data_IF_990122006168
#
_entry.id   IF_990122006168
#
_cell.length_a   1.000
_cell.length_b   1.000
_cell.length_c   1.000
_cell.angle_alpha   90.00
_cell.angle_beta   90.00
_cell.angle_gamma   90.00
#
_symmetry.space_group_name_H-M   'P 1'
#
loop_
_entity.id
_entity.type
_entity.pdbx_description
1 polymer ?
#
# COMPACT_ATOMS: atom_id res chain seq x y z
N UNK A 1 -115.35 56.65 -54.86
CA UNK A 1 -115.21 58.30 -54.02
C UNK A 1 -115.15 57.75 -52.98
N UNK A 2 -113.31 58.63 -51.89
CA UNK A 2 -113.30 58.36 -50.92
C UNK A 2 -113.00 56.78 -49.99
N UNK A 3 -111.79 56.29 -49.13
CA UNK A 3 -110.81 56.87 -48.61
C UNK A 3 -111.00 55.67 -47.89
N UNK A 4 -109.57 54.93 -47.25
CA UNK A 4 -108.84 55.24 -46.69
C UNK A 4 -108.51 54.36 -45.13
N UNK A 5 -107.26 53.91 -45.24
CA UNK A 5 -106.73 53.44 -43.79
C UNK A 5 -107.59 52.17 -43.22
N UNK A 6 -106.51 51.25 -42.78
CA UNK A 6 -105.08 51.19 -42.28
C UNK A 6 -105.24 49.64 -41.24
N UNK A 7 -103.82 49.46 -40.89
CA UNK A 7 -103.43 48.65 -39.74
C UNK A 7 -103.57 46.87 -40.23
N UNK A 8 -102.01 46.59 -39.77
CA UNK A 8 -101.24 45.06 -39.75
C UNK A 8 -101.91 44.64 -38.20
N UNK A 9 -101.34 43.99 -37.88
CA UNK A 9 -100.48 42.40 -38.56
C UNK A 9 -100.78 41.44 -37.74
N UNK A 10 -99.57 40.23 -37.90
CA UNK A 10 -98.81 38.65 -37.03
C UNK A 10 -99.60 37.52 -37.23
N UNK A 11 -99.12 36.32 -37.35
CA UNK A 11 -97.64 36.26 -37.40
C UNK A 11 -97.73 34.32 -37.29
N UNK A 12 -96.69 33.63 -37.98
CA UNK A 12 -96.30 32.13 -37.69
C UNK A 12 -96.01 31.27 -38.45
N UNK A 13 -95.50 30.71 -38.62
CA UNK A 13 -94.76 29.46 -38.80
C UNK A 13 -94.73 28.47 -40.48
N UNK A 14 -93.49 28.18 -40.95
CA UNK A 14 -93.09 26.68 -41.28
C UNK A 14 -91.83 26.80 -42.01
N UNK A 15 -90.62 25.62 -41.42
CA UNK A 15 -89.38 25.41 -41.80
C UNK A 15 -89.18 24.64 -42.89
N UNK A 16 -88.24 24.59 -43.33
CA UNK A 16 -87.46 23.39 -44.33
C UNK A 16 -86.09 23.66 -44.43
N UNK A 17 -85.30 22.37 -43.96
CA UNK A 17 -84.44 21.72 -43.89
C UNK A 17 -83.04 21.52 -45.24
N UNK A 18 -81.70 22.03 -45.25
CA UNK A 18 -80.91 21.29 -45.74
C UNK A 18 -80.04 21.22 -44.95
N UNK A 19 -79.54 19.56 -45.26
CA UNK A 19 -78.07 18.63 -44.72
C UNK A 19 -77.07 18.49 -45.54
N UNK A 20 -75.70 18.35 -44.88
CA UNK A 20 -74.37 18.58 -45.52
C UNK A 20 -74.19 17.49 -46.59
N UNK A 21 -73.10 17.48 -47.32
CA UNK A 21 -73.22 15.78 -48.13
C UNK A 21 -71.96 15.29 -47.15
N UNK A 22 -72.39 14.01 -47.74
CA UNK A 22 -71.87 12.89 -46.70
C UNK A 22 -70.77 12.36 -47.01
N UNK A 23 -70.10 12.97 -48.09
CA UNK A 23 -67.99 12.55 -47.81
C UNK A 23 -67.75 13.41 -47.84
N UNK A 24 -67.91 14.53 -47.33
CA UNK A 24 -67.46 15.54 -45.78
C UNK A 24 -67.57 15.18 -44.74
N UNK A 25 -68.44 15.03 -44.71
CA UNK A 25 -68.81 13.96 -42.88
C UNK A 25 -67.99 13.08 -43.34
N UNK A 26 -67.25 12.05 -43.47
CA UNK A 26 -66.57 11.00 -43.42
C UNK A 26 -64.81 11.47 -43.70
N UNK A 27 -64.72 11.87 -44.35
CA UNK A 27 -63.49 12.57 -44.28
C UNK A 27 -63.20 13.36 -43.14
N UNK A 28 -64.12 14.16 -42.50
CA UNK A 28 -63.65 14.60 -41.27
C UNK A 28 -64.02 13.47 -39.53
N UNK A 29 -64.59 12.32 -40.29
CA UNK A 29 -64.49 11.37 -39.30
C UNK A 29 -63.61 11.16 -39.07
N UNK A 30 -62.71 10.70 -40.63
CA UNK A 30 -61.31 10.25 -40.41
C UNK A 30 -59.95 11.17 -39.72
N UNK A 31 -60.26 12.57 -39.84
CA UNK A 31 -59.14 13.16 -39.72
C UNK A 31 -59.48 13.05 -38.02
N UNK A 32 -60.85 13.39 -36.80
CA UNK A 32 -61.04 13.52 -36.04
C UNK A 32 -60.65 11.99 -35.15
N UNK A 33 -60.78 10.95 -35.85
CA UNK A 33 -60.20 9.57 -35.34
C UNK A 33 -58.81 9.53 -35.39
N UNK A 34 -58.16 10.02 -36.25
CA UNK A 34 -56.79 10.07 -36.16
C UNK A 34 -55.57 11.11 -35.20
N UNK A 35 -56.09 11.67 -34.75
CA UNK A 35 -55.85 13.09 -33.85
C UNK A 35 -55.06 11.89 -32.43
N UNK A 36 -53.81 12.41 -32.19
CA UNK A 36 -52.96 11.74 -30.97
C UNK A 36 -53.51 12.94 -29.99
N UNK A 37 -54.12 12.68 -29.19
CA UNK A 37 -54.65 13.23 -27.89
C UNK A 37 -55.04 12.14 -26.77
N UNK A 38 -55.41 12.75 -25.40
CA UNK A 38 -55.22 12.01 -24.18
C UNK A 38 -55.99 11.08 -24.43
N UNK A 39 -55.78 9.59 -23.77
CA UNK A 39 -56.11 8.56 -24.19
C UNK A 39 -56.39 8.09 -25.53
N UNK A 40 -55.86 8.64 -26.11
CA UNK A 40 -55.65 8.13 -28.05
C UNK A 40 -54.22 8.20 -28.05
N UNK A 41 -53.33 7.13 -27.76
CA UNK A 41 -52.08 6.81 -28.35
C UNK A 41 -52.04 6.53 -29.92
N UNK A 42 -51.37 7.00 -30.86
CA UNK A 42 -50.86 6.43 -31.95
C UNK A 42 -50.81 5.56 -31.81
N UNK A 43 -51.11 4.68 -33.03
CA UNK A 43 -51.50 3.07 -33.51
C UNK A 43 -50.01 2.51 -33.76
N UNK A 44 -49.12 2.79 -34.15
CA UNK A 44 -47.97 2.86 -34.47
C UNK A 44 -46.94 2.55 -32.89
N UNK A 45 -47.24 3.06 -31.99
CA UNK A 45 -47.00 3.18 -30.86
C UNK A 45 -47.61 2.61 -29.21
N UNK A 46 -48.62 1.84 -29.77
CA UNK A 46 -49.24 0.79 -29.04
C UNK A 46 -48.85 -0.62 -29.04
N UNK A 47 -48.83 -0.97 -28.02
CA UNK A 47 -48.32 -2.26 -27.31
C UNK A 47 -49.27 -3.64 -27.92
N UNK A 48 -48.82 -4.41 -28.67
CA UNK A 48 -49.20 -5.73 -29.33
C UNK A 48 -50.22 -6.26 -28.07
N UNK A 49 -51.55 -6.70 -28.21
CA UNK A 49 -51.77 -7.58 -27.10
C UNK A 49 -51.23 -8.95 -26.95
N UNK A 50 -50.69 -8.80 -26.06
CA UNK A 50 -49.84 -10.33 -25.57
C UNK A 50 -48.23 -10.40 -25.78
N UNK A 51 -48.37 -8.72 -26.12
CA UNK A 51 -46.57 -8.43 -26.16
C UNK A 51 -46.25 -7.31 -25.49
N UNK A 52 -45.52 -7.97 -24.42
CA UNK A 52 -44.97 -6.92 -23.59
C UNK A 52 -43.91 -5.99 -24.17
N UNK A 53 -43.86 -4.49 -24.02
CA UNK A 53 -42.82 -3.79 -24.25
C UNK A 53 -41.51 -3.98 -23.67
N UNK A 54 -41.61 -4.60 -22.78
CA UNK A 54 -40.27 -4.75 -22.15
C UNK A 54 -39.92 -6.63 -22.07
N UNK A 55 -39.85 -7.37 -23.12
CA UNK A 55 -39.79 -9.04 -23.15
C UNK A 55 -38.98 -9.32 -22.42
N UNK A 56 -37.85 -8.65 -21.98
CA UNK A 56 -36.61 -8.81 -20.84
C UNK A 56 -37.41 -8.95 -19.34
N UNK A 57 -38.09 -8.56 -18.98
CA UNK A 57 -38.77 -7.99 -17.81
C UNK A 57 -37.61 -7.13 -17.26
N UNK A 58 -38.10 -6.76 -16.01
CA UNK A 58 -37.15 -6.21 -15.13
C UNK A 58 -35.92 -7.19 -14.55
N UNK A 59 -34.58 -6.74 -14.99
CA UNK A 59 -33.52 -7.78 -14.10
C UNK A 59 -33.91 -8.32 -12.82
N UNK A 60 -33.85 -9.48 -12.71
CA UNK A 60 -34.12 -9.91 -11.10
C UNK A 60 -33.21 -9.47 -10.28
N UNK A 61 -33.42 -8.76 -8.92
CA UNK A 61 -32.58 -8.11 -8.39
C UNK A 61 -31.78 -8.93 -8.08
N UNK A 62 -30.38 -9.09 -8.06
CA UNK A 62 -29.49 -10.02 -7.71
C UNK A 62 -28.94 -10.40 -6.22
N UNK A 63 -29.59 -9.27 -5.60
CA UNK A 63 -29.70 -8.91 -3.61
C UNK A 63 -31.16 -10.08 -3.10
N UNK A 64 -32.08 -10.66 -3.65
CA UNK A 64 -32.92 -11.22 -3.00
C UNK A 64 -32.57 -12.75 -3.48
N UNK A 65 -31.38 -13.00 -4.06
CA UNK A 65 -31.95 -14.35 -4.71
C UNK A 65 -31.69 -15.85 -3.89
N UNK A 66 -31.33 -15.49 -2.15
CA UNK A 66 -30.88 -16.32 -1.47
C UNK A 66 -31.85 -17.15 -0.45
N UNK A 67 -33.20 -15.60 -0.15
CA UNK A 67 -34.12 -15.88 0.40
C UNK A 67 -33.49 -15.94 2.23
N UNK A 68 -32.55 -16.04 2.52
CA UNK A 68 -31.63 -15.77 3.86
C UNK A 68 -31.71 -14.32 4.17
N UNK A 69 -32.75 -14.46 5.61
CA UNK A 69 -33.38 -12.38 6.06
C UNK A 69 -32.11 -12.49 6.79
N UNK A 70 -31.37 -11.58 6.29
CA UNK A 70 -30.07 -11.09 6.83
C UNK A 70 -30.42 -10.34 8.33
N UNK A 71 -29.21 -10.57 9.06
CA UNK A 71 -29.51 -10.22 10.54
C UNK A 71 -29.36 -8.83 10.59
N UNK A 72 -29.90 -7.90 11.20
CA UNK A 72 -29.15 -6.32 11.13
C UNK A 72 -27.83 -6.59 11.49
N UNK A 73 -27.13 -6.65 11.73
CA UNK A 73 -25.87 -6.39 11.67
C UNK A 73 -25.11 -6.79 10.49
N UNK A 74 -25.53 -7.99 9.63
CA UNK A 74 -25.03 -8.05 8.62
C UNK A 74 -25.59 -7.56 7.20
N UNK A 75 -26.45 -6.45 7.52
CA UNK A 75 -27.14 -6.05 6.62
C UNK A 75 -26.21 -4.42 6.71
N UNK A 76 -26.05 -3.76 7.84
CA UNK A 76 -25.43 -2.77 8.57
C UNK A 76 -23.59 -3.01 7.85
N UNK A 77 -22.72 -4.14 8.04
CA UNK A 77 -21.90 -4.40 7.48
C UNK A 77 -22.14 -4.67 6.02
N UNK A 78 -22.97 -5.23 5.55
CA UNK A 78 -22.63 -4.82 3.91
C UNK A 78 -22.91 -3.50 3.54
N UNK A 79 -23.91 -2.91 3.97
CA UNK A 79 -24.31 -0.94 3.52
C UNK A 79 -22.85 -0.47 3.94
N UNK A 80 -22.39 -0.75 5.17
CA UNK A 80 -20.92 -0.08 5.37
C UNK A 80 -19.90 -0.07 4.18
N UNK A 81 -19.53 -1.62 3.55
CA UNK A 81 -19.07 -2.31 2.29
C UNK A 81 -19.53 -1.39 1.43
N UNK A 82 -20.25 -1.48 1.11
CA UNK A 82 -21.19 -0.90 -0.29
C UNK A 82 -19.97 0.58 -1.22
N UNK A 83 -20.02 0.54 -2.13
CA UNK A 83 -18.82 1.69 -2.47
C UNK A 83 -20.28 2.84 -2.83
N UNK A 84 -19.86 4.30 -2.57
CA UNK A 84 -20.62 4.74 -2.77
C UNK A 84 -19.59 6.16 -3.56
N UNK A 85 -20.62 7.19 -4.67
CA UNK A 85 -19.79 7.77 -5.22
C UNK A 85 -19.53 9.62 -4.89
N UNK A 86 -18.12 9.81 -3.72
CA UNK A 86 -18.16 11.29 -3.53
C UNK A 86 -17.66 12.28 -3.98
N UNK A 87 -17.90 13.35 -4.18
CA UNK A 87 -17.19 14.66 -4.63
C UNK A 87 -16.59 15.29 -3.11
N UNK A 88 -15.31 15.53 -3.29
CA UNK A 88 -14.61 16.12 -2.43
C UNK A 88 -13.91 17.47 -3.44
N UNK A 89 -14.36 18.75 -3.29
CA UNK A 89 -13.73 19.61 -3.87
C UNK A 89 -13.59 19.33 -5.68
N UNK A 90 -12.91 19.09 -6.81
CA UNK A 90 -12.90 19.11 -7.87
C UNK A 90 -13.13 17.78 -8.29
N UNK A 91 -12.60 16.51 -8.07
CA UNK A 91 -12.82 15.27 -8.21
C UNK A 91 -13.75 14.28 -7.29
N UNK A 92 -13.78 13.21 -8.40
CA UNK A 92 -14.97 12.33 -7.77
C UNK A 92 -14.88 10.89 -7.62
N UNK A 93 -14.66 10.21 -6.55
CA UNK A 93 -14.07 8.88 -5.95
C UNK A 93 -15.10 7.97 -5.56
N UNK A 94 -15.04 6.88 -5.95
CA UNK A 94 -16.19 5.70 -5.38
C UNK A 94 -15.47 5.14 -4.03
N UNK A 95 -15.66 5.34 -3.06
CA UNK A 95 -15.43 4.86 -1.72
C UNK A 95 -16.58 4.14 -0.99
N UNK A 96 -16.33 3.21 -0.04
CA UNK A 96 -17.48 2.46 0.92
C UNK A 96 -17.86 3.95 1.71
N UNK A 97 -19.02 3.31 1.76
CA UNK A 97 -19.68 4.14 2.66
C UNK A 97 -19.79 4.03 4.39
N UNK A 98 -19.20 3.81 4.86
CA UNK A 98 -18.49 3.89 5.82
C UNK A 98 -16.99 4.65 6.37
N UNK A 99 -16.50 4.41 5.04
CA UNK A 99 -15.52 5.84 4.95
C UNK A 99 -15.98 7.11 4.57
N UNK A 100 -17.05 7.07 3.99
CA UNK A 100 -17.54 8.46 3.46
C UNK A 100 -18.29 8.73 4.52
N UNK A 101 -18.76 8.23 5.65
CA UNK A 101 -19.41 8.70 6.86
C UNK A 101 -18.77 9.40 7.97
N UNK A 102 -17.25 8.47 7.81
CA UNK A 102 -16.38 8.93 8.95
C UNK A 102 -15.66 10.40 8.36
N UNK A 103 -15.56 10.54 7.18
CA UNK A 103 -14.77 11.37 6.52
C UNK A 103 -15.84 12.83 6.86
N UNK A 104 -16.91 12.40 6.56
CA UNK A 104 -18.21 13.72 6.78
C UNK A 104 -17.89 14.06 8.38
N UNK A 105 -17.85 12.75 9.33
CA UNK A 105 -17.96 13.16 10.63
C UNK A 105 -17.00 14.07 11.01
N UNK A 106 -15.64 13.80 10.59
CA UNK A 106 -14.30 14.67 10.86
C UNK A 106 -14.85 16.31 10.02
N UNK A 107 -15.23 16.22 9.21
CA UNK A 107 -15.71 17.59 8.07
C UNK A 107 -16.52 18.21 9.65
N UNK A 108 -17.67 17.39 10.01
CA UNK A 108 -18.31 18.29 11.18
C UNK A 108 -17.74 18.48 12.95
N UNK A 109 -16.79 17.52 12.92
CA UNK A 109 -15.69 17.73 14.17
C UNK A 109 -15.30 18.78 14.02
N UNK A 110 -14.29 18.94 13.42
CA UNK A 110 -13.46 20.32 12.87
C UNK A 110 -14.23 21.89 12.91
N UNK A 111 -15.64 21.82 12.20
CA UNK A 111 -16.30 22.59 12.04
C UNK A 111 -16.89 23.02 13.55
N UNK A 112 -16.69 22.19 14.47
CA UNK A 112 -17.10 22.49 16.02
C UNK A 112 -18.36 21.96 16.66
N UNK A 113 -18.79 20.82 15.70
CA UNK A 113 -19.81 20.37 16.06
C UNK A 113 -19.45 19.00 17.75
N UNK A 114 -20.07 19.43 18.64
CA UNK A 114 -19.53 18.59 20.01
C UNK A 114 -19.71 17.16 19.43
N UNK A 115 -20.98 17.04 19.13
CA UNK A 115 -21.00 15.49 19.49
C UNK A 115 -20.54 14.69 18.20
N UNK A 116 -19.98 15.49 17.30
CA UNK A 116 -18.98 14.61 16.60
C UNK A 116 -17.83 15.19 17.20
N UNK A 117 -17.09 15.43 17.52
CA UNK A 117 -16.32 15.88 18.19
C UNK A 117 -15.62 14.43 19.38
N UNK A 118 -16.85 14.52 20.50
CA UNK A 118 -16.74 13.40 21.08
C UNK A 118 -16.59 12.45 20.80
N UNK A 119 -17.35 11.42 19.98
CA UNK A 119 -17.00 10.46 18.95
C UNK A 119 -15.73 10.33 18.19
N UNK A 120 -15.11 11.68 17.75
CA UNK A 120 -14.00 11.31 16.88
C UNK A 120 -12.65 10.75 18.15
N UNK A 121 -13.07 12.12 19.40
CA UNK A 121 -11.79 11.75 20.53
C UNK A 121 -11.71 10.32 21.26
N UNK A 122 -13.26 9.91 21.13
CA UNK A 122 -13.36 8.12 21.80
C UNK A 122 -13.23 7.52 20.90
N UNK A 123 -13.16 7.56 19.72
CA UNK A 123 -13.01 6.12 18.93
C UNK A 123 -11.25 6.16 18.42
N UNK A 124 -10.66 7.81 18.55
CA UNK A 124 -9.04 7.55 18.72
C UNK A 124 -8.68 7.20 19.60
N UNK A 125 -9.26 7.18 21.32
CA UNK A 125 -8.88 6.59 22.22
C UNK A 125 -8.58 5.41 22.17
N UNK A 126 -9.93 4.54 22.11
CA UNK A 126 -10.47 3.43 21.57
C UNK A 126 -9.33 2.67 20.53
N UNK A 127 -8.57 3.42 18.92
CA UNK A 127 -7.71 2.82 18.50
C UNK A 127 -6.44 2.97 19.31
N UNK A 128 -6.28 4.26 19.97
CA UNK A 128 -4.76 3.85 20.42
C UNK A 128 -4.58 3.13 21.99
N UNK A 129 -5.76 2.68 22.31
CA UNK A 129 -6.11 1.47 23.92
C UNK A 129 -5.86 0.33 23.24
N UNK A 130 -6.73 0.12 22.28
CA UNK A 130 -6.21 -1.35 21.37
C UNK A 130 -4.34 -1.29 20.82
N UNK A 131 -4.52 -0.37 19.95
CA UNK A 131 -2.53 -0.53 19.43
C UNK A 131 -1.79 -0.73 20.97
N UNK A 132 -1.93 0.56 22.04
CA UNK A 132 -1.23 -0.39 23.04
C UNK A 132 -0.92 -1.73 23.65
N UNK A 133 -2.36 -2.44 24.09
CA UNK A 133 -2.82 -3.73 23.82
C UNK A 133 -1.97 -4.38 23.08
N UNK A 134 -2.40 -4.64 21.84
CA UNK A 134 -1.50 -5.49 20.98
C UNK A 134 0.01 -4.86 20.91
N UNK A 135 0.50 -3.88 21.34
CA UNK A 135 1.46 -4.10 21.42
C UNK A 135 2.19 -4.65 23.01
N UNK A 136 1.54 -4.41 24.15
CA UNK A 136 1.98 -4.98 25.61
C UNK A 136 1.72 -6.56 25.19
N UNK A 137 0.94 -6.75 24.52
CA UNK A 137 0.04 -8.43 24.42
C UNK A 137 1.46 -9.03 23.54
N UNK A 138 2.33 -8.47 22.75
CA UNK A 138 3.40 -8.65 21.51
C UNK A 138 4.95 -8.65 22.56
N UNK A 139 4.84 -7.50 23.42
CA UNK A 139 5.84 -7.34 23.93
C UNK A 139 6.34 -8.69 25.19
N UNK A 140 4.92 -9.20 25.63
CA UNK A 140 5.20 -10.36 27.03
C UNK A 140 4.97 -11.85 26.30
N UNK A 141 4.59 -11.71 25.11
CA UNK A 141 5.39 -12.86 24.51
C UNK A 141 6.73 -13.47 23.81
N UNK A 142 7.04 -11.76 23.44
CA UNK A 142 8.50 -11.53 23.32
C UNK A 142 9.31 -11.67 24.45
N UNK A 143 8.69 -11.29 25.69
CA UNK A 143 9.82 -11.28 26.68
C UNK A 143 9.80 -12.62 27.18
N UNK A 144 9.22 -13.54 27.55
CA UNK A 144 8.58 -15.14 27.52
C UNK A 144 9.74 -15.86 26.80
N UNK A 145 9.63 -15.90 25.37
CA UNK A 145 10.74 -16.33 24.32
C UNK A 145 12.09 -15.92 24.68
N UNK A 146 12.40 -14.64 24.78
CA UNK A 146 13.96 -14.04 24.96
C UNK A 146 14.13 -14.88 26.52
N UNK A 147 13.81 -14.98 27.58
CA UNK A 147 14.20 -15.65 28.55
C UNK A 147 14.50 -17.24 28.44
N UNK A 148 13.35 -18.30 27.47
CA UNK A 148 13.11 -19.26 27.66
C UNK A 148 14.59 -19.33 26.56
N UNK A 149 15.04 -18.78 25.47
CA UNK A 149 15.79 -19.05 24.51
C UNK A 149 17.58 -18.71 25.34
N UNK A 150 17.61 -17.69 26.38
CA UNK A 150 18.95 -17.64 27.05
C UNK A 150 18.78 -18.38 28.14
N UNK A 151 17.82 -18.95 28.41
CA UNK A 151 17.99 -20.32 29.50
C UNK A 151 18.23 -21.76 28.55
N UNK A 152 17.98 -22.11 27.75
CA UNK A 152 18.41 -22.67 27.13
C UNK A 152 19.77 -22.86 26.44
N UNK A 153 20.29 -21.52 25.51
CA UNK A 153 21.77 -21.25 25.64
C UNK A 153 22.44 -21.51 26.91
N UNK A 154 22.01 -20.96 28.05
CA UNK A 154 23.04 -20.75 29.28
C UNK A 154 23.13 -22.61 29.86
N UNK A 155 22.08 -23.39 30.05
CA UNK A 155 21.80 -24.62 29.97
C UNK A 155 22.83 -25.59 29.05
N UNK A 156 22.64 -25.39 27.37
CA UNK A 156 23.50 -25.66 27.13
C UNK A 156 25.25 -25.39 26.79
N UNK A 157 25.31 -24.00 27.45
CA UNK A 157 26.98 -23.82 27.63
C UNK A 157 27.30 -24.55 28.56
N UNK A 158 26.47 -24.61 29.90
CA UNK A 158 26.88 -25.12 31.02
C UNK A 158 27.03 -26.43 31.25
N UNK A 159 26.54 -27.22 30.12
CA UNK A 159 26.60 -28.88 29.67
C UNK A 159 28.07 -29.49 28.89
N UNK A 160 28.62 -27.78 28.49
CA UNK A 160 29.59 -28.41 27.39
C UNK A 160 29.11 -28.50 26.14
N UNK A 161 27.77 -28.44 25.55
CA UNK A 161 27.53 -28.51 24.11
C UNK A 161 27.90 -27.67 23.67
N UNK A 162 27.43 -28.12 21.99
CA UNK A 162 27.17 -26.68 21.39
C UNK A 162 25.85 -25.46 21.58
N UNK A 163 25.51 -24.64 21.63
CA UNK A 163 24.75 -23.91 22.52
C UNK A 163 23.92 -23.75 21.21
N UNK A 164 22.43 -23.82 21.02
CA UNK A 164 21.48 -23.94 19.98
C UNK A 164 21.86 -22.27 19.59
N UNK A 165 21.63 -22.24 18.03
CA UNK A 165 21.00 -20.88 18.02
C UNK A 165 19.77 -20.63 17.37
N UNK A 166 19.07 -20.23 18.37
CA UNK A 166 17.24 -20.10 17.96
C UNK A 166 17.03 -18.75 17.09
N UNK A 167 16.50 -19.02 16.45
CA UNK A 167 15.89 -17.94 15.19
C UNK A 167 14.58 -16.99 15.60
N UNK A 168 14.54 -16.11 15.88
CA UNK A 168 15.59 -14.88 16.51
C UNK A 168 16.68 -15.45 17.09
N UNK A 169 17.87 -14.61 16.95
CA UNK A 169 18.62 -15.07 18.61
C UNK A 169 18.05 -14.00 19.93
N UNK A 170 18.08 -14.49 20.88
CA UNK A 170 17.35 -13.95 21.64
C UNK A 170 18.04 -12.12 22.07
N UNK A 171 19.34 -12.30 21.46
CA UNK A 171 19.75 -10.58 21.90
C UNK A 171 20.04 -9.84 21.09
N UNK A 172 18.98 -10.53 20.19
CA UNK A 172 18.55 -9.88 18.34
C UNK A 172 17.15 -9.63 18.52
N UNK A 173 16.70 -9.39 19.88
CA UNK A 173 15.80 -8.68 19.75
C UNK A 173 14.79 -7.62 20.86
N UNK A 174 14.92 -6.68 20.14
CA UNK A 174 14.75 -5.61 20.96
C UNK A 174 13.29 -4.89 21.33
N UNK A 175 12.82 -4.98 22.74
CA UNK A 175 11.46 -5.08 23.15
C UNK A 175 11.46 -3.36 23.97
N UNK A 176 10.94 -2.12 22.93
CA UNK A 176 10.22 -1.23 23.37
C UNK A 176 9.02 -1.34 23.81
N UNK A 177 8.36 -0.86 25.33
CA UNK A 177 7.27 -0.53 25.41
C UNK A 177 6.18 0.19 24.67
N UNK A 178 6.64 1.52 24.57
CA UNK A 178 6.01 1.99 23.68
C UNK A 178 5.88 1.96 21.77
N UNK A 179 7.19 1.59 21.21
CA UNK A 179 7.09 0.81 19.63
C UNK A 179 6.90 -0.41 19.43
N UNK A 180 7.34 -1.34 20.36
CA UNK A 180 6.95 -2.43 19.77
C UNK A 180 8.04 -3.12 19.86
N UNK A 181 8.45 -4.66 19.56
CA UNK A 181 9.42 -5.61 19.16
C UNK A 181 10.18 -4.76 17.46
N UNK A 182 11.19 -4.67 17.87
CA UNK A 182 12.06 -4.75 16.62
C UNK A 182 13.22 -5.68 16.71
N UNK A 183 13.30 -6.37 15.57
CA UNK A 183 14.59 -6.99 15.02
C UNK A 183 16.00 -6.76 14.45
N UNK A 184 17.11 -6.96 15.55
CA UNK A 184 18.35 -6.35 14.94
C UNK A 184 19.09 -7.44 14.26
N UNK A 185 18.52 -8.25 14.49
CA UNK A 185 19.19 -9.88 13.63
C UNK A 185 18.51 -10.07 12.83
N UNK A 186 18.96 -11.67 12.01
CA UNK A 186 18.37 -12.93 11.61
C UNK A 186 16.87 -13.16 11.87
N UNK A 187 15.80 -12.93 11.33
CA UNK A 187 14.62 -13.35 11.82
C UNK A 187 14.39 -15.23 11.34
N UNK A 188 14.63 -15.31 10.42
CA UNK A 188 14.56 -16.28 9.37
C UNK A 188 16.31 -17.34 9.17
N UNK A 189 16.05 -18.46 8.76
CA UNK A 189 16.89 -19.15 8.10
C UNK A 189 17.51 -18.25 6.98
N UNK A 190 16.72 -17.87 5.72
CA UNK A 190 17.86 -16.92 4.88
C UNK A 190 18.31 -16.02 5.24
N UNK A 191 17.90 -15.07 6.28
CA UNK A 191 18.32 -14.07 6.74
C UNK A 191 19.53 -14.42 7.56
N UNK A 192 19.56 -15.74 8.21
CA UNK A 192 20.45 -16.45 8.95
C UNK A 192 21.76 -16.69 7.60
N UNK A 193 21.43 -17.15 6.79
CA UNK A 193 22.19 -17.65 5.32
C UNK A 193 22.64 -16.37 4.99
N UNK A 194 21.96 -15.17 4.80
CA UNK A 194 22.57 -14.15 4.30
C UNK A 194 23.89 -13.08 5.10
N UNK A 195 23.18 -13.27 6.48
CA UNK A 195 24.38 -12.72 7.71
C UNK A 195 25.65 -13.58 7.20
N UNK A 196 25.39 -14.86 7.53
CA UNK A 196 27.18 -15.66 7.01
C UNK A 196 27.40 -15.38 5.81
N UNK A 197 27.10 -14.80 4.61
CA UNK A 197 27.92 -14.16 3.44
C UNK A 197 27.83 -13.01 3.72
N UNK A 198 27.25 -12.23 4.19
CA UNK A 198 28.07 -10.68 4.30
C UNK A 198 29.17 -11.24 6.03
N UNK A 199 29.06 -11.93 6.80
CA UNK A 199 30.52 -12.21 7.46
C UNK A 199 31.52 -12.39 6.47
N UNK A 200 31.10 -13.26 5.48
CA UNK A 200 32.59 -14.42 4.87
C UNK A 200 32.89 -12.83 4.54
N UNK A 201 32.01 -12.06 3.66
CA UNK A 201 31.96 -11.27 2.11
C UNK A 201 33.59 -10.00 3.40
N UNK A 202 32.63 -9.65 4.60
CA UNK A 202 33.64 -9.14 5.07
C UNK A 202 35.23 -9.27 5.54
N UNK A 203 35.04 -10.54 6.21
CA UNK A 203 36.46 -11.12 6.47
C UNK A 203 37.39 -11.04 5.37
N UNK A 204 37.00 -11.40 4.07
CA UNK A 204 37.45 -11.63 2.77
C UNK A 204 38.05 -9.68 2.43
N UNK A 205 37.44 -9.04 2.67
CA UNK A 205 37.56 -7.82 2.25
C UNK A 205 38.52 -7.16 3.33
N UNK A 206 38.88 -8.21 4.54
CA UNK A 206 40.11 -7.04 5.27
C UNK A 206 41.03 -8.44 5.01
N UNK A 207 41.00 -9.20 4.19
CA UNK A 207 42.11 -9.92 4.04
C UNK A 207 42.65 -9.02 2.66
N UNK A 208 41.92 -8.29 1.52
CA UNK A 208 41.84 -7.77 0.23
C UNK A 208 42.65 -6.76 1.13
N UNK A 209 42.46 -5.88 1.79
CA UNK A 209 43.01 -4.71 2.09
C UNK A 209 44.28 -5.05 2.73
N UNK A 210 45.06 -6.04 3.39
CA UNK A 210 45.91 -6.06 3.76
C UNK A 210 46.63 -6.76 1.89
N UNK A 211 46.07 -7.22 1.25
CA UNK A 211 46.49 -7.32 -0.21
C UNK A 211 46.96 -6.00 -0.65
N UNK A 212 45.90 -4.45 -0.83
CA UNK A 212 46.34 -3.30 -1.35
C UNK A 212 46.80 -3.06 -1.20
N UNK A 213 47.40 -2.76 0.32
CA UNK A 213 48.71 -2.47 0.89
C UNK A 213 50.05 -2.94 1.32
N UNK A 214 50.15 -4.00 0.49
CA UNK A 214 50.77 -4.50 0.07
C UNK A 214 51.38 -4.88 -1.26
N UNK A 215 50.54 -4.35 -2.56
CA UNK A 215 50.66 -4.05 -4.09
C UNK A 215 50.58 -2.37 -4.21
N UNK A 216 49.87 -1.63 -3.66
CA UNK A 216 49.68 -0.23 -3.84
C UNK A 216 50.92 0.72 -3.40
N UNK A 217 51.46 0.39 -2.61
CA UNK A 217 53.16 1.07 -1.63
C UNK A 217 52.22 2.66 -1.11
N UNK A 218 53.05 3.22 -1.01
CA UNK A 218 52.88 4.71 -0.57
C UNK A 218 52.09 5.50 -1.94
N UNK A 219 51.20 6.14 -1.72
CA UNK A 219 51.01 6.83 -2.68
C UNK A 219 51.81 8.08 -3.04
N UNK A 220 51.90 8.38 -4.37
CA UNK A 220 53.27 9.17 -4.87
C UNK A 220 53.53 10.49 -4.69
N UNK A 221 51.74 10.90 -4.74
CA UNK A 221 51.29 12.30 -3.64
C UNK A 221 51.59 12.41 -2.54
N UNK A 222 51.21 11.71 -1.55
CA UNK A 222 51.18 12.36 0.28
C UNK A 222 49.57 12.70 0.11
N UNK A 223 48.55 12.10 -0.57
CA UNK A 223 47.23 12.54 -0.34
C UNK A 223 47.04 10.76 0.68
N UNK A 224 46.88 10.83 2.11
CA UNK A 224 46.13 9.77 2.41
C UNK A 224 44.85 8.55 1.41
N UNK A 225 43.81 9.48 0.69
CA UNK A 225 42.87 9.29 0.29
C UNK A 225 43.32 8.95 -1.25
N UNK A 226 44.97 8.45 -1.74
CA UNK A 226 45.23 8.09 -3.26
C UNK A 226 45.90 6.96 -2.69
N UNK A 227 45.54 6.74 -1.66
CA UNK A 227 46.49 5.00 -1.18
C UNK A 227 45.25 4.22 -0.38
N UNK A 228 45.61 2.74 -0.64
CA UNK A 228 44.94 1.80 -0.34
C UNK A 228 44.03 2.00 1.35
N UNK A 229 42.87 1.58 1.05
CA UNK A 229 41.52 1.44 2.05
C UNK A 229 40.34 1.37 1.63
N UNK A 230 39.75 1.37 0.54
CA UNK A 230 38.37 1.15 -0.13
C UNK A 230 38.67 -0.38 0.39
N UNK A 231 38.60 -1.22 0.45
CA UNK A 231 38.55 -2.70 0.89
C UNK A 231 38.27 -2.35 2.51
N UNK A 232 39.02 -2.04 3.19
CA UNK A 232 39.17 -1.93 4.84
C UNK A 232 37.70 -1.05 4.70
N UNK A 233 37.19 -0.12 4.02
CA UNK A 233 35.88 1.07 4.55
C UNK A 233 35.28 -0.05 4.53
N UNK A 234 34.45 -0.73 3.10
CA UNK A 234 33.94 -1.48 2.70
C UNK A 234 34.01 -2.60 3.76
N UNK A 235 34.55 -3.04 4.62
CA UNK A 235 34.75 -4.04 5.83
C UNK A 235 34.23 -3.38 6.50
N UNK A 236 34.25 -2.22 7.03
CA UNK A 236 33.51 -1.15 8.39
C UNK A 236 32.63 -1.24 7.92
N UNK A 237 31.84 -0.48 6.88
CA UNK A 237 30.46 -0.44 6.92
C UNK A 237 29.72 -1.93 6.49
N UNK A 238 30.31 -2.94 6.31
CA UNK A 238 29.39 -4.17 6.41
C UNK A 238 29.45 -5.23 7.80
N UNK A 239 30.84 -4.22 8.46
CA UNK A 239 30.65 -4.67 9.98
C UNK A 239 29.14 -3.99 10.86
N UNK A 240 29.66 -2.58 10.48
CA UNK A 240 28.20 -1.53 10.88
C UNK A 240 26.95 -2.06 11.05
N UNK A 241 27.34 -2.84 9.86
CA UNK A 241 25.59 -3.05 9.48
C UNK A 241 24.89 -4.47 10.08
N UNK A 242 25.92 -5.47 10.71
CA UNK A 242 25.90 -6.76 11.24
C UNK A 242 25.16 -6.15 12.80
N UNK A 243 24.65 -7.22 12.85
CA UNK A 243 24.10 -7.53 14.44
C UNK A 243 25.23 -7.73 14.94
N UNK A 244 25.07 -6.64 16.39
CA UNK A 244 26.01 -6.67 17.75
C UNK A 244 27.01 -7.86 17.91
N UNK A 245 25.87 -8.99 18.14
CA UNK A 245 26.92 -10.58 17.81
C UNK A 245 27.63 -11.01 17.08
N UNK A 246 27.97 -10.66 15.62
CA UNK A 246 28.76 -10.70 14.24
C UNK A 246 29.77 -9.64 14.20
N UNK A 247 29.14 -8.42 15.15
CA UNK A 247 30.22 -7.22 14.95
C UNK A 247 31.60 -7.20 15.56
N UNK A 248 32.85 -7.30 14.46
CA UNK A 248 33.54 -7.00 15.39
C UNK A 248 34.29 -6.12 16.02
N UNK A 249 34.84 -5.76 17.15
CA UNK A 249 35.40 -4.48 18.16
C UNK A 249 36.71 -4.01 16.86
N UNK A 250 36.90 -2.50 17.40
CA UNK A 250 37.90 -2.37 16.54
C UNK A 250 39.35 -3.09 16.84
N UNK A 251 39.42 -3.33 17.84
CA UNK A 251 40.56 -4.22 18.78
C UNK A 251 40.49 -5.43 17.64
N UNK A 252 39.50 -5.69 17.67
CA UNK A 252 39.43 -7.07 16.57
C UNK A 252 39.79 -7.21 15.36
N UNK A 253 39.26 -6.26 14.95
CA UNK A 253 39.79 -5.74 13.54
C UNK A 253 41.27 -5.28 13.35
N UNK A 254 41.63 -4.25 14.35
CA UNK A 254 43.05 -4.35 14.23
C UNK A 254 43.89 -5.33 14.05
N UNK A 255 43.86 -6.51 15.70
CA UNK A 255 44.46 -7.74 15.42
C UNK A 255 44.88 -8.79 14.27
N UNK A 256 43.13 -8.95 13.16
CA UNK A 256 43.29 -9.59 12.11
C UNK A 256 44.41 -8.44 11.31
N UNK A 257 44.13 -7.30 11.29
CA UNK A 257 44.56 -6.77 10.35
C UNK A 257 46.65 -7.40 10.22
N UNK A 258 46.29 -6.86 11.87
CA UNK A 258 48.54 -7.44 12.22
C UNK A 258 48.20 -8.74 11.57
N UNK A 259 47.54 -10.05 12.04
CA UNK A 259 47.90 -11.36 11.22
C UNK A 259 47.99 -11.52 9.83
N UNK A 260 46.93 -10.61 9.42
CA UNK A 260 46.97 -10.21 7.99
C UNK A 260 48.71 -9.64 7.50
N UNK A 261 48.96 -9.23 7.93
CA UNK A 261 50.44 -8.09 7.46
C UNK A 261 51.13 -8.87 7.60
N UNK A 262 51.14 -10.02 9.15
CA UNK A 262 52.64 -11.30 9.31
C UNK A 262 52.50 -12.36 7.90
N UNK A 263 51.78 -12.36 7.14
CA UNK A 263 51.74 -13.06 5.85
C UNK A 263 52.63 -13.20 4.59
N UNK A 264 53.20 -14.05 4.32
CA UNK A 264 54.23 -13.78 2.90
C UNK A 264 53.08 -13.13 1.77
N UNK A 265 53.41 -12.25 0.83
CA UNK A 265 53.15 -11.34 0.10
C UNK A 265 52.26 -13.44 -1.12
N UNK A 266 53.64 -13.85 -1.32
CA UNK A 266 52.91 -15.05 -2.07
C UNK A 266 51.39 -15.66 -1.20
N UNK A 267 51.70 -15.91 -0.39
CA UNK A 267 50.60 -16.31 0.67
C UNK A 267 49.45 -15.72 0.75
N UNK A 268 49.26 -14.60 1.34
CA UNK A 268 48.54 -13.16 0.73
C UNK A 268 47.62 -13.29 -0.62
N UNK A 269 48.40 -13.62 -1.45
CA UNK A 269 48.09 -13.77 -2.81
C UNK A 269 47.15 -14.67 -3.37
N UNK A 270 47.67 -15.91 -2.64
CA UNK A 270 46.84 -17.16 -2.55
C UNK A 270 45.29 -17.26 -1.86
N UNK A 271 45.64 -16.77 -0.79
CA UNK A 271 44.41 -16.92 -0.03
C UNK A 271 43.05 -15.71 -0.28
N UNK A 272 43.47 -14.79 -0.56
CA UNK A 272 42.58 -13.69 -1.48
C UNK A 272 41.94 -14.44 -2.60
N UNK A 273 43.02 -15.14 -3.13
CA UNK A 273 42.40 -15.69 -4.55
C UNK A 273 41.43 -16.54 -4.27
N UNK A 274 41.95 -17.54 -3.36
CA UNK A 274 40.93 -18.89 -2.50
C UNK A 274 39.86 -18.14 -2.02
N UNK A 275 39.74 -17.39 -1.21
CA UNK A 275 38.96 -16.62 -0.53
C UNK A 275 37.54 -16.23 -1.42
N UNK A 276 38.36 -15.62 -2.65
CA UNK A 276 36.71 -14.98 -3.52
C UNK A 276 36.47 -16.19 -4.38
N UNK A 277 37.13 -17.27 -4.66
CA UNK A 277 36.73 -18.53 -5.61
C UNK A 277 35.45 -18.97 -4.75
N UNK A 278 36.27 -19.31 -2.89
CA UNK A 278 34.84 -19.95 -2.60
C UNK A 278 33.53 -18.95 -2.25
N UNK A 279 33.77 -17.97 -2.44
CA UNK A 279 32.62 -17.19 -2.15
C UNK A 279 31.92 -16.84 -3.54
N UNK A 280 32.25 -17.30 -4.96
CA UNK A 280 31.16 -17.42 -5.95
C UNK A 280 32.12 -16.58 -6.74
N UNK A 281 32.93 -15.22 -6.38
CA UNK A 281 33.15 -14.08 -7.17
C UNK A 281 34.25 -14.49 -7.67
N UNK A 282 35.16 -15.22 -8.77
CA UNK A 282 36.52 -15.04 -9.23
C UNK A 282 37.14 -14.26 -9.72
N UNK A 283 38.03 -13.60 -8.84
CA UNK A 283 38.84 -12.52 -9.08
C UNK A 283 40.64 -12.84 -9.69
N UNK A 284 40.83 -12.35 -10.61
CA UNK A 284 42.03 -12.88 -11.13
C UNK A 284 42.96 -12.10 -9.83
N UNK A 285 44.64 -12.79 -9.81
CA UNK A 285 45.39 -13.12 -8.97
C UNK A 285 45.79 -11.92 -8.73
N UNK A 286 46.08 -11.09 -7.48
CA UNK A 286 46.55 -9.80 -7.07
C UNK A 286 45.81 -8.56 -8.02
N UNK A 287 44.58 -8.72 -8.28
CA UNK A 287 43.35 -7.76 -8.19
C UNK A 287 43.58 -7.11 -6.56
N UNK A 288 43.71 -5.38 -6.86
CA UNK A 288 43.42 -4.75 -5.83
C UNK A 288 42.12 -3.75 -5.82
N UNK A 289 41.97 -3.23 -4.78
CA UNK A 289 40.65 -2.45 -5.04
C UNK A 289 41.17 -1.24 -5.59
N UNK A 290 40.07 0.09 -5.66
CA UNK A 290 40.60 1.64 -5.77
C UNK A 290 40.95 2.21 -4.98
N UNK A 291 41.62 3.39 -4.95
CA UNK A 291 42.08 3.84 -3.78
C UNK A 291 41.34 4.71 -3.10
N UNK A 292 41.65 4.70 -2.01
CA UNK A 292 40.11 5.19 -0.75
C UNK A 292 39.38 6.18 -1.06
N UNK A 293 39.69 7.33 -2.50
CA UNK A 293 39.08 8.02 -2.47
C UNK A 293 37.82 8.28 -3.11
N UNK A 294 37.90 6.73 -4.07
CA UNK A 294 36.54 5.99 -4.92
C UNK A 294 35.80 5.60 -3.73
N UNK A 295 35.96 5.32 -2.72
CA UNK A 295 35.11 4.80 -1.26
C UNK A 295 33.89 5.74 -0.94
N UNK A 296 35.17 7.12 -0.71
CA UNK A 296 34.52 8.37 -0.50
C UNK A 296 33.66 9.44 -1.47
N UNK A 297 33.63 8.89 -2.73
CA UNK A 297 33.03 9.48 -3.77
C UNK A 297 31.83 8.57 -3.42
N UNK A 298 31.75 7.33 -3.96
CA UNK A 298 30.50 6.73 -3.76
C UNK A 298 29.87 7.63 -2.23
N UNK A 299 30.54 7.06 -1.01
CA UNK A 299 29.62 7.58 0.14
C UNK A 299 28.45 9.00 -0.12
N UNK A 300 29.80 9.90 -0.54
CA UNK A 300 29.30 11.29 -0.91
C UNK A 300 27.81 10.90 -1.81
N UNK A 301 28.34 10.35 -2.96
CA UNK A 301 26.82 10.55 -4.02
C UNK A 301 25.37 9.53 -3.35
N UNK A 302 25.97 8.60 -2.63
CA UNK A 302 24.88 7.95 -1.70
C UNK A 302 24.43 9.25 -0.80
N UNK A 303 24.64 9.88 0.05
CA UNK A 303 24.17 10.94 1.06
C UNK A 303 23.49 11.49 0.25
N UNK A 304 23.84 12.26 -0.94
CA UNK A 304 23.17 12.92 -1.76
C UNK A 304 21.73 12.27 -2.25
N UNK A 305 22.13 11.09 -2.88
CA UNK A 305 20.68 10.66 -3.18
C UNK A 305 19.95 10.06 -2.09
N UNK A 306 20.19 10.20 -0.83
CA UNK A 306 19.33 9.62 0.28
C UNK A 306 18.72 11.32 0.82
N UNK A 307 19.26 12.39 0.59
CA UNK A 307 18.72 13.50 0.91
C UNK A 307 17.81 13.95 -0.21
N UNK A 308 17.80 13.79 -1.43
CA UNK A 308 17.22 13.67 -2.29
C UNK A 308 15.35 13.09 -1.96
N UNK A 309 15.83 11.91 -1.67
CA UNK A 309 14.65 10.63 -1.23
C UNK A 309 13.93 11.39 0.18
N UNK A 310 14.78 11.72 1.00
CA UNK A 310 14.12 12.87 2.31
C UNK A 310 13.33 13.67 1.81
N UNK A 311 13.93 14.41 0.73
CA UNK A 311 12.89 15.83 -0.27
C UNK A 311 11.86 15.76 -0.52
N UNK A 312 12.03 14.23 -1.28
CA UNK A 312 10.48 14.02 -2.23
C UNK A 312 9.45 13.40 -1.52
N UNK A 313 9.56 12.90 -0.31
CA UNK A 313 9.02 12.38 0.27
C UNK A 313 7.62 13.50 1.06
N UNK A 314 7.47 14.99 0.42
CA UNK A 314 6.92 15.51 1.16
C UNK A 314 5.76 15.93 -0.09
#
# INVERSE_FOLDING_TARGET
MSASSKDEPSDRDAKQSTGLPREAVRQAKDTILSGTGYKHPPVHSQFKKGQSGNPKGRPKSQGLADGRSLSTDELVLKLAERKVTVREGGETQEIPAIEAVLRAQYVSATKGNSHAQRHVIERYDQAKRRERQEIADSNDFWRGYVAAAHKEIAEAEALGETPPEPLPHPDDVVIDVVKGVRFTGPFDEEGAAKLRETCKLRDILFLQDALDRRLMGEPDGGDPLDGPGTALAFAQMLNDSLPERHRLSDNEIVLRSMRHDTLPKRQLLKEVYQAWRRFGRAQPRGKTFPPLRYAMQLADNLAEALDLLREGEV
#
